data_IF_358981434747
#
_entry.id   IF_358981434747
#
_cell.length_a   1.000
_cell.length_b   1.000
_cell.length_c   1.000
_cell.angle_alpha   90.00
_cell.angle_beta   90.00
_cell.angle_gamma   90.00
#
_symmetry.space_group_name_H-M   'P 1'
#
loop_
_entity.id
_entity.type
_entity.pdbx_description
1 polymer ?
#
# COMPACT_ATOMS: atom_id res chain seq x y z
N UNK A 1 -11.74 4.90 -16.30
CA UNK A 1 -11.79 3.68 -15.86
C UNK A 1 -11.13 2.88 -14.67
N UNK A 2 -11.27 2.11 -13.71
CA UNK A 2 -10.48 1.55 -12.68
C UNK A 2 -9.84 0.23 -12.74
N UNK A 3 -9.16 0.28 -12.07
CA UNK A 3 -8.00 -1.69 -12.11
C UNK A 3 -9.19 -2.76 -12.21
N UNK A 4 -10.41 -2.38 -11.64
CA UNK A 4 -11.03 -4.32 -12.15
C UNK A 4 -12.71 -3.62 -12.25
N UNK A 5 -12.79 -2.48 -12.69
CA UNK A 5 -14.40 -2.02 -12.18
C UNK A 5 -15.63 -2.57 -12.72
N UNK A 6 -15.22 -3.73 -13.19
CA UNK A 6 -16.49 -5.11 -13.24
C UNK A 6 -16.11 -6.07 -12.30
N UNK A 7 -15.54 -5.91 -10.96
CA UNK A 7 -15.45 -7.02 -9.78
C UNK A 7 -15.85 -6.52 -8.93
N UNK A 8 -15.96 -5.21 -8.77
CA UNK A 8 -16.48 -4.28 -7.37
C UNK A 8 -17.94 -4.14 -7.21
N UNK A 9 -18.50 -4.24 -5.90
CA UNK A 9 -19.96 -4.27 -5.48
C UNK A 9 -19.38 -2.92 -4.40
N UNK A 10 -21.06 -2.38 -4.36
CA UNK A 10 -21.13 -1.25 -3.31
C UNK A 10 -21.07 -2.10 -1.95
N UNK A 11 -20.47 -1.68 -0.84
CA UNK A 11 -20.42 -2.16 0.51
C UNK A 11 -21.09 -1.15 1.03
N UNK A 12 -20.92 -0.96 2.94
CA UNK A 12 -21.03 -0.36 3.41
C UNK A 12 -20.13 -0.84 4.60
N UNK A 13 -18.78 0.28 4.60
CA UNK A 13 -18.04 0.06 6.08
C UNK A 13 -17.86 1.34 6.53
N UNK A 14 -17.92 0.95 8.11
CA UNK A 14 -17.93 2.21 9.21
C UNK A 14 -19.04 3.18 9.09
N UNK A 15 -20.26 2.88 8.41
CA UNK A 15 -21.09 3.71 8.06
C UNK A 15 -21.03 4.39 6.79
N UNK A 16 -20.08 4.15 5.35
CA UNK A 16 -19.73 4.83 4.61
C UNK A 16 -20.01 3.56 3.64
N UNK A 17 -20.19 4.22 2.44
CA UNK A 17 -20.31 3.56 0.97
C UNK A 17 -19.04 3.49 0.79
N UNK A 18 -18.59 1.92 0.25
CA UNK A 18 -17.34 1.89 0.12
C UNK A 18 -17.59 0.54 -0.88
N UNK A 19 -16.36 0.38 -2.30
CA UNK A 19 -16.43 -0.27 -3.18
C UNK A 19 -15.92 -1.58 -3.13
N UNK A 20 -16.40 -2.73 -3.06
CA UNK A 20 -15.30 -4.13 -2.27
C UNK A 20 -15.28 -4.95 -3.68
N UNK A 21 -14.09 -5.98 -3.64
CA UNK A 21 -13.74 -6.57 -4.72
C UNK A 21 -14.15 -7.60 -4.31
N UNK A 22 -14.95 -8.23 -5.70
CA UNK A 22 -16.06 -9.89 -5.54
C UNK A 22 -14.52 -10.58 -6.06
N UNK A 23 -13.79 -10.60 -6.37
CA UNK A 23 -12.82 -10.94 -7.27
C UNK A 23 -11.96 -12.23 -6.36
N UNK A 24 -11.98 -13.13 -6.06
CA UNK A 24 -11.55 -14.23 -5.33
C UNK A 24 -9.80 -14.30 -5.04
N UNK A 25 -9.67 -14.23 -6.06
CA UNK A 25 -7.95 -14.11 -6.19
C UNK A 25 -7.39 -12.71 -5.96
N UNK A 26 -7.95 -12.05 -5.77
CA UNK A 26 -7.64 -10.51 -5.73
C UNK A 26 -8.04 -10.46 -4.37
N UNK A 27 -9.01 -10.91 -3.71
CA UNK A 27 -9.70 -10.66 -2.35
C UNK A 27 -8.25 -11.75 -1.55
N UNK A 28 -7.58 -13.18 -1.65
CA UNK A 28 -7.17 -13.26 -1.19
C UNK A 28 -5.58 -13.12 -1.54
N UNK A 29 -5.26 -12.52 -2.46
CA UNK A 29 -4.28 -11.95 -2.10
C UNK A 29 -4.24 -11.22 -1.26
N UNK A 30 -4.78 -10.01 -1.31
CA UNK A 30 -4.73 -8.57 -0.54
C UNK A 30 -4.87 -9.06 1.46
N UNK A 31 -5.92 -10.52 1.22
CA UNK A 31 -5.86 -10.82 2.51
C UNK A 31 -4.47 -11.32 3.47
N UNK A 32 -4.36 -12.01 2.45
CA UNK A 32 -2.46 -12.93 2.69
C UNK A 32 -1.97 -12.01 2.71
N UNK A 33 -1.36 -10.67 1.97
CA UNK A 33 -0.32 -9.49 2.35
C UNK A 33 -0.94 -9.03 3.91
N UNK A 34 -1.99 -8.83 4.14
CA UNK A 34 -2.13 -7.89 5.28
C UNK A 34 -2.21 -8.73 6.65
N UNK A 35 -2.32 -10.41 6.30
CA UNK A 35 -2.48 -11.21 7.67
C UNK A 35 -0.83 -11.43 7.48
N UNK A 36 0.03 -11.55 6.63
CA UNK A 36 1.53 -11.53 7.11
C UNK A 36 1.95 -10.17 7.96
N UNK A 37 1.58 -9.18 6.81
CA UNK A 37 2.23 -8.06 7.46
C UNK A 37 1.65 -7.65 9.09
N UNK A 38 0.42 -8.32 9.60
CA UNK A 38 -0.44 -8.00 10.62
C UNK A 38 0.85 -7.88 11.66
N UNK A 39 1.42 -9.35 12.49
CA UNK A 39 2.48 -9.65 13.16
C UNK A 39 3.81 -8.15 13.10
N UNK A 40 4.17 -7.82 12.25
CA UNK A 40 5.09 -6.74 12.41
C UNK A 40 4.37 -5.32 12.03
N UNK A 41 2.97 -5.22 12.20
CA UNK A 41 2.69 -4.04 12.15
C UNK A 41 2.15 -3.35 13.76
N UNK A 42 2.00 -4.60 14.24
CA UNK A 42 1.89 -4.96 16.21
C UNK A 42 2.85 -4.43 16.61
N UNK A 43 4.10 -5.62 15.93
CA UNK A 43 5.37 -4.77 17.01
C UNK A 43 5.73 -3.72 16.16
N UNK A 44 5.57 -2.87 15.49
CA UNK A 44 5.79 -1.51 15.35
C UNK A 44 7.39 -1.60 14.34
N UNK A 45 7.28 -2.50 13.79
CA UNK A 45 8.62 -2.92 12.43
C UNK A 45 8.15 -2.40 11.49
N UNK A 46 7.03 -2.26 10.96
CA UNK A 46 6.58 -1.73 10.19
C UNK A 46 6.37 0.20 10.03
N UNK A 47 7.19 0.70 8.93
CA UNK A 47 7.12 2.12 8.85
C UNK A 47 5.91 2.93 7.89
N UNK A 48 5.98 2.04 6.30
CA UNK A 48 4.82 2.16 5.62
C UNK A 48 4.84 1.32 4.86
N UNK A 49 3.15 1.05 4.49
CA UNK A 49 2.52 -0.08 3.16
C UNK A 49 2.26 1.21 2.58
N UNK A 50 3.01 0.87 1.09
CA UNK A 50 2.67 1.41 -0.23
C UNK A 50 2.26 0.60 -1.03
N UNK A 51 0.56 1.34 -1.32
CA UNK A 51 0.43 0.50 -2.78
C UNK A 51 0.31 1.30 -3.97
N UNK A 52 1.40 0.45 -4.79
CA UNK A 52 1.90 1.13 -6.05
C UNK A 52 1.20 0.69 -7.46
N UNK A 53 0.84 1.83 -8.06
CA UNK A 53 -0.11 1.55 -9.52
C UNK A 53 0.90 1.55 -10.41
N UNK A 54 1.25 0.58 -11.37
CA UNK A 54 1.86 0.29 -12.06
C UNK A 54 0.99 0.55 -14.01
N UNK A 55 1.94 1.04 -14.56
CA UNK A 55 1.52 1.14 -16.04
C UNK A 55 1.98 -0.72 -16.75
N UNK A 56 1.70 -1.02 -18.02
CA UNK A 56 2.41 -2.16 -18.68
C UNK A 56 3.49 -2.21 -18.65
N UNK A 57 4.45 -1.07 -18.56
CA UNK A 57 6.35 -1.29 -18.46
C UNK A 57 5.89 -1.41 -17.08
N UNK A 58 5.49 -1.97 -16.12
CA UNK A 58 6.24 -1.82 -14.56
C UNK A 58 6.47 -0.54 -14.50
N UNK A 59 6.33 0.45 -14.62
CA UNK A 59 6.56 1.38 -14.10
C UNK A 59 5.57 2.30 -13.41
N UNK A 60 5.93 2.62 -12.22
CA UNK A 60 5.10 3.13 -11.08
C UNK A 60 4.17 4.46 -11.72
N UNK A 61 2.97 4.91 -11.73
CA UNK A 61 2.38 5.69 -12.33
C UNK A 61 1.79 6.56 -10.79
N UNK A 62 1.29 5.70 -9.93
CA UNK A 62 0.34 6.26 -8.67
C UNK A 62 1.20 5.57 -7.41
N UNK A 63 0.95 6.38 -5.94
CA UNK A 63 1.31 5.26 -5.24
C UNK A 63 0.53 6.33 -3.62
N UNK A 64 -0.04 4.86 -3.11
CA UNK A 64 -0.98 5.31 -2.26
C UNK A 64 -0.03 4.87 -0.72
N UNK A 65 0.76 5.70 0.22
CA UNK A 65 1.47 5.83 1.29
C UNK A 65 0.77 5.74 2.71
N UNK A 66 0.85 4.68 3.20
CA UNK A 66 -0.37 4.41 4.61
C UNK A 66 1.31 4.40 5.84
N UNK A 67 1.68 5.58 6.09
CA UNK A 67 2.86 5.65 6.85
C UNK A 67 2.10 5.36 8.39
N UNK A 68 2.71 4.35 9.27
CA UNK A 68 1.79 3.88 10.49
C UNK A 68 3.32 3.89 11.85
N UNK A 69 2.58 4.26 12.72
CA UNK A 69 3.41 4.36 13.94
C UNK A 69 2.50 3.90 15.15
N UNK A 70 2.43 3.07 15.65
CA UNK A 70 1.94 2.32 16.71
C UNK A 70 2.70 1.94 18.07
N UNK A 71 4.04 2.97 18.56
CA UNK A 71 4.20 3.20 19.22
C UNK A 71 4.43 4.58 19.91
N UNK A 72 3.30 5.46 19.23
CA UNK A 72 3.53 6.56 19.96
C UNK A 72 2.90 6.59 21.27
N UNK A 73 3.12 7.57 22.01
CA UNK A 73 2.64 7.30 23.60
C UNK A 73 1.27 7.83 22.92
N UNK A 74 0.13 7.49 23.88
CA UNK A 74 -1.30 8.05 23.76
C UNK A 74 -1.57 9.30 24.39
N UNK A 75 -1.55 10.42 23.49
CA UNK A 75 -1.85 11.66 24.59
C UNK A 75 -3.44 11.44 25.22
N UNK A 76 -4.19 10.78 24.48
CA UNK A 76 -5.78 10.78 24.85
C UNK A 76 -6.03 9.34 24.35
N UNK A 77 -6.66 8.38 25.28
CA UNK A 77 -7.37 7.14 25.52
C UNK A 77 -7.95 7.16 24.28
N UNK A 78 -8.32 6.56 23.08
CA UNK A 78 -9.44 6.60 22.20
C UNK A 78 -10.27 5.35 22.59
N UNK A 79 -11.55 5.29 22.26
CA UNK A 79 -12.43 4.28 22.04
C UNK A 79 -12.27 3.48 20.53
N UNK A 80 -13.20 2.57 20.72
CA UNK A 80 -13.07 1.95 19.21
C UNK A 80 -13.84 2.41 18.20
N UNK A 81 -15.20 3.49 18.86
CA UNK A 81 -15.91 4.17 17.81
C UNK A 81 -15.02 5.54 17.42
N UNK A 82 -14.28 6.08 18.04
CA UNK A 82 -13.33 7.12 17.87
C UNK A 82 -12.39 6.77 16.20
N UNK A 83 -11.71 5.32 16.78
CA UNK A 83 -11.30 5.09 15.46
C UNK A 83 -11.86 4.46 14.02
N UNK A 84 -12.88 4.21 14.82
CA UNK A 84 -13.97 3.63 13.35
C UNK A 84 -14.34 5.34 12.56
N UNK A 85 -14.61 6.21 13.24
CA UNK A 85 -14.61 7.43 12.81
C UNK A 85 -14.02 8.20 12.23
N UNK A 86 -12.69 8.28 12.74
CA UNK A 86 -11.51 8.25 11.85
C UNK A 86 -11.41 7.67 10.65
N UNK A 87 -10.93 6.50 10.67
CA UNK A 87 -10.95 5.12 9.61
C UNK A 87 -12.19 6.00 8.75
N UNK A 88 -13.28 6.16 9.31
CA UNK A 88 -14.60 6.47 8.05
C UNK A 88 -14.19 7.25 7.34
N UNK A 89 -13.65 8.70 7.78
CA UNK A 89 -13.07 10.17 7.55
C UNK A 89 -11.90 9.94 6.26
N UNK A 90 -11.26 8.66 6.27
CA UNK A 90 -10.29 8.48 5.82
C UNK A 90 -10.76 8.09 4.33
N UNK A 91 -11.49 6.76 4.49
CA UNK A 91 -12.33 6.46 3.55
C UNK A 91 -13.08 7.33 2.43
N UNK A 92 -13.61 8.38 3.08
CA UNK A 92 -14.40 9.17 2.56
C UNK A 92 -13.35 10.46 1.94
N UNK A 93 -12.73 10.61 2.61
CA UNK A 93 -11.52 11.17 1.61
C UNK A 93 -11.03 10.94 0.40
N UNK A 94 -10.56 9.14 0.56
CA UNK A 94 -10.10 8.58 -0.64
C UNK A 94 -11.24 8.29 -1.70
N UNK A 95 -12.43 8.33 -1.41
CA UNK A 95 -13.45 8.09 -2.50
C UNK A 95 -13.51 9.59 -3.25
N UNK A 96 -12.82 11.05 -2.50
CA UNK A 96 -13.33 12.19 -3.07
C UNK A 96 -12.06 12.32 -4.16
N UNK A 97 -10.77 11.74 -4.42
CA UNK A 97 -9.91 11.54 -4.95
C UNK A 97 -10.12 11.22 -6.77
N UNK A 98 -11.01 10.24 -6.56
CA UNK A 98 -11.72 9.91 -8.19
C UNK A 98 -12.10 10.93 -8.86
N UNK A 99 -12.68 12.07 -8.31
CA UNK A 99 -13.33 12.84 -9.47
C UNK A 99 -12.72 14.08 -9.71
N UNK A 100 -10.74 13.84 -9.20
CA UNK A 100 -9.98 14.53 -9.56
C UNK A 100 -8.75 14.22 -10.17
N UNK A 101 -9.02 12.81 -10.39
CA UNK A 101 -7.60 11.45 -10.83
C UNK A 101 -7.75 11.74 -12.47
N UNK A 102 -6.66 11.63 -13.34
CA UNK A 102 -6.97 11.25 -14.66
C UNK A 102 -7.44 9.86 -14.75
N UNK A 103 -7.00 9.16 -16.01
CA UNK A 103 -8.12 8.12 -15.89
C UNK A 103 -6.72 7.33 -16.02
N UNK A 104 -7.07 5.83 -15.31
CA UNK A 104 -5.98 5.05 -15.17
C UNK A 104 -6.00 4.50 -16.63
N UNK A 105 -4.61 3.78 -17.20
CA UNK A 105 -4.30 2.92 -18.26
C UNK A 105 -5.38 1.72 -18.11
N UNK A 106 -5.38 0.89 -19.41
CA UNK A 106 -5.91 -0.17 -19.11
C UNK A 106 -5.49 -1.61 -18.61
N UNK A 107 -4.40 -1.39 -19.39
CA UNK A 107 -3.13 -2.30 -18.77
C UNK A 107 -2.37 -2.05 -17.15
N UNK A 108 -2.86 -1.14 -16.36
CA UNK A 108 -2.74 -0.74 -14.67
C UNK A 108 -2.52 -1.94 -14.35
N UNK A 109 -1.55 -2.45 -13.07
CA UNK A 109 -1.48 -3.62 -12.37
C UNK A 109 -1.73 -2.74 -11.54
N UNK A 110 -1.19 -3.26 -10.00
CA UNK A 110 -1.03 -2.98 -8.62
C UNK A 110 -0.22 -3.88 -7.94
N UNK A 111 1.12 -3.38 -6.81
CA UNK A 111 1.59 -4.22 -6.43
C UNK A 111 1.51 -3.24 -4.66
N UNK A 112 1.62 -4.42 -3.94
CA UNK A 112 1.91 -3.97 -2.33
C UNK A 112 3.23 -3.78 -1.31
N UNK A 113 4.13 -2.96 -0.91
CA UNK A 113 4.93 -2.83 -0.62
C UNK A 113 4.80 -2.54 0.77
N UNK A 114 5.57 -3.04 2.03
CA UNK A 114 6.13 -3.00 3.22
C UNK A 114 7.22 -2.45 3.50
N UNK A 115 7.22 -1.09 4.33
CA UNK A 115 8.71 -0.78 4.09
C UNK A 115 9.04 -0.75 5.79
N UNK A 116 10.07 -1.18 6.18
CA UNK A 116 10.40 -1.37 7.55
C UNK A 116 11.55 -0.43 8.30
N UNK A 117 11.22 -0.18 9.66
CA UNK A 117 12.60 0.40 10.61
C UNK A 117 13.80 -0.06 10.39
N UNK A 118 13.97 -1.07 10.36
CA UNK A 118 15.35 -2.23 9.86
C UNK A 118 15.73 -2.34 8.53
N UNK A 119 16.46 -2.40 7.75
CA UNK A 119 16.70 -3.28 6.87
C UNK A 119 17.05 -4.30 7.45
N UNK A 120 16.15 -5.66 6.90
CA UNK A 120 16.07 -7.09 6.80
C UNK A 120 17.68 -8.10 6.64
N UNK A 121 18.55 -7.27 7.12
CA UNK A 121 20.13 -7.98 7.06
C UNK A 121 20.11 -8.91 7.51
N UNK A 122 19.94 -10.14 7.39
CA UNK A 122 20.24 -11.76 7.60
C UNK A 122 19.71 -11.65 8.62
N UNK A 123 20.02 -11.17 10.07
CA UNK A 123 19.69 -11.63 11.27
C UNK A 123 18.60 -10.78 11.82
N UNK A 124 17.43 -10.30 11.58
CA UNK A 124 16.18 -9.99 11.79
C UNK A 124 14.73 -11.17 11.96
N UNK A 125 13.76 -10.93 12.21
CA UNK A 125 12.87 -11.28 12.83
C UNK A 125 12.90 -12.01 11.59
N UNK A 126 12.25 -13.30 11.17
CA UNK A 126 12.35 -14.10 10.10
C UNK A 126 11.26 -13.39 8.80
N UNK A 127 11.93 -13.34 7.57
CA UNK A 127 11.20 -12.85 6.27
C UNK A 127 9.92 -13.66 6.59
N UNK A 128 8.93 -12.72 6.20
CA UNK A 128 7.28 -12.92 6.14
C UNK A 128 7.14 -14.38 5.24
N UNK A 129 6.60 -15.09 5.41
CA UNK A 129 7.19 -16.65 4.73
C UNK A 129 6.63 -16.25 3.10
N UNK A 130 7.83 -16.62 2.72
CA UNK A 130 8.19 -16.75 1.31
C UNK A 130 7.24 -17.80 0.89
N UNK A 131 6.57 -18.25 -0.44
CA UNK A 131 6.97 -16.87 -1.41
C UNK A 131 6.58 -15.39 -2.33
N UNK A 132 6.02 -14.98 -0.45
CA UNK A 132 4.91 -14.02 -1.30
C UNK A 132 5.94 -12.64 -1.01
N UNK A 133 7.13 -12.58 -0.64
CA UNK A 133 7.96 -11.48 -0.40
C UNK A 133 9.51 -11.43 -0.74
N UNK A 134 9.61 -10.34 -1.65
CA UNK A 134 11.15 -10.42 -2.23
C UNK A 134 11.39 -9.12 -1.93
N UNK A 135 12.74 -8.79 -1.49
CA UNK A 135 13.42 -8.04 -1.12
C UNK A 135 14.10 -6.98 -2.63
N UNK A 136 13.19 -5.64 -2.40
CA UNK A 136 13.29 -4.52 -3.62
C UNK A 136 14.61 -4.28 -2.57
N UNK A 137 15.51 -4.87 -3.68
CA UNK A 137 16.93 -4.36 -3.57
C UNK A 137 17.34 -3.05 -4.38
N UNK A 138 17.99 -2.44 -3.23
CA UNK A 138 18.91 -1.14 -4.31
C UNK A 138 19.93 -1.52 -4.63
N UNK A 139 20.03 -2.23 -5.64
CA UNK A 139 21.06 -2.82 -6.61
C UNK A 139 22.28 -2.97 -6.23
N UNK A 140 22.53 -4.32 -6.96
CA UNK A 140 23.91 -5.08 -7.52
C UNK A 140 23.45 -5.95 -8.58
N UNK A 141 24.37 -5.74 -9.84
CA UNK A 141 23.63 -6.79 -10.94
C UNK A 141 23.98 -8.03 -11.32
N UNK A 142 24.22 -8.62 -10.04
CA UNK A 142 25.14 -10.19 -10.85
C UNK A 142 25.27 -11.68 -9.28
N UNK A 143 23.65 -11.54 -8.52
CA UNK A 143 23.56 -12.42 -7.89
C UNK A 143 21.98 -12.89 -7.90
N UNK A 144 20.84 -12.82 -8.47
CA UNK A 144 19.84 -12.89 -8.75
C UNK A 144 19.60 -14.37 -9.55
N UNK A 145 20.33 -14.85 -9.93
CA UNK A 145 20.39 -16.14 -10.79
C UNK A 145 20.34 -17.13 -9.53
N UNK A 146 19.50 -18.08 -8.88
CA UNK A 146 19.29 -19.32 -8.53
C UNK A 146 18.03 -19.18 -7.73
N UNK A 147 17.00 -19.26 -7.85
CA UNK A 147 15.62 -19.47 -6.80
C UNK A 147 14.48 -18.57 -6.93
N UNK A 148 13.59 -18.05 -7.89
CA UNK A 148 12.33 -18.84 -7.83
C UNK A 148 11.41 -18.08 -9.18
N UNK A 149 11.48 -19.77 -10.01
CA UNK A 149 10.71 -19.33 -11.12
C UNK A 149 9.70 -18.89 -10.95
N UNK A 150 8.73 -17.56 -11.87
CA UNK A 150 7.97 -17.12 -11.84
C UNK A 150 7.39 -15.88 -11.13
N UNK A 151 8.36 -14.84 -10.63
CA UNK A 151 8.09 -13.61 -10.79
C UNK A 151 9.17 -12.79 -11.22
N UNK A 152 8.42 -11.55 -12.09
CA UNK A 152 9.23 -10.79 -13.16
C UNK A 152 9.61 -9.82 -12.35
N UNK A 153 11.31 -9.74 -12.58
CA UNK A 153 12.13 -9.07 -12.03
C UNK A 153 11.88 -7.58 -12.01
N UNK A 154 11.02 -6.95 -11.30
CA UNK A 154 10.59 -5.59 -11.55
C UNK A 154 11.90 -4.50 -10.80
N UNK A 155 12.84 -3.98 -11.72
CA UNK A 155 13.85 -3.08 -10.77
C UNK A 155 13.08 -2.49 -9.79
N UNK A 156 14.03 -1.92 -8.49
CA UNK A 156 13.72 -1.03 -7.93
C UNK A 156 13.62 0.30 -8.09
N UNK A 157 14.41 0.52 -9.26
CA UNK A 157 14.28 1.97 -9.58
C UNK A 157 12.96 2.17 -10.17
N UNK A 158 12.35 0.99 -10.71
CA UNK A 158 10.91 1.38 -11.61
C UNK A 158 10.04 1.52 -10.64
N UNK A 159 9.86 1.14 -9.66
CA UNK A 159 9.35 1.12 -8.48
C UNK A 159 9.02 2.77 -7.72
N UNK A 160 10.31 3.75 -7.90
CA UNK A 160 10.16 4.99 -7.55
C UNK A 160 9.92 5.77 -8.04
N UNK A 161 8.64 6.40 -7.80
CA UNK A 161 8.29 7.76 -8.42
C UNK A 161 9.23 8.49 -8.38
N UNK A 162 9.48 9.36 -9.46
CA UNK A 162 9.86 10.93 -10.15
C UNK A 162 9.11 11.49 -9.06
N UNK A 163 8.65 12.01 -7.82
CA UNK A 163 7.85 12.64 -6.89
C UNK A 163 7.26 14.11 -7.99
N UNK A 164 6.53 14.14 -8.22
CA UNK A 164 6.15 15.60 -8.81
C UNK A 164 5.12 16.08 -8.03
N UNK A 165 4.70 15.32 -6.93
CA UNK A 165 3.94 16.04 -5.81
C UNK A 165 3.47 15.02 -4.73
N UNK A 166 2.91 15.56 -3.44
CA UNK A 166 2.79 14.83 -2.53
C UNK A 166 1.72 15.41 -1.91
N UNK A 167 0.07 14.55 -1.92
CA UNK A 167 -0.72 15.26 -1.86
C UNK A 167 -1.40 14.29 -0.25
N UNK A 168 -1.29 15.14 0.89
CA UNK A 168 -1.85 14.31 2.39
C UNK A 168 -3.25 14.58 1.91
N UNK A 169 -3.51 13.22 2.67
CA UNK A 169 -4.97 12.39 2.04
C UNK A 169 -5.61 12.84 3.65
N UNK A 170 -4.99 12.08 4.62
CA UNK A 170 -5.54 12.16 6.05
C UNK A 170 -4.46 11.84 7.06
N UNK A 171 -4.26 12.63 7.84
CA UNK A 171 -3.34 12.51 9.53
C UNK A 171 -4.76 11.93 10.51
N UNK A 172 -4.57 10.94 11.15
CA UNK A 172 -5.52 10.43 12.08
C UNK A 172 -3.85 10.34 13.08
N UNK A 173 -4.46 10.34 14.39
CA UNK A 173 -3.91 10.57 15.49
C UNK A 173 -4.42 9.96 16.75
N UNK A 174 -4.36 8.61 17.31
CA UNK A 174 -5.73 8.40 18.09
C UNK A 174 -5.47 6.76 18.61
N UNK A 175 -5.38 6.83 19.94
CA UNK A 175 -5.03 5.20 20.81
C UNK A 175 -3.99 5.10 21.10
N UNK A 176 -2.42 6.01 20.47
CA UNK A 176 -1.24 5.50 20.17
C UNK A 176 -0.80 5.29 18.98
N UNK A 177 -1.33 5.22 17.91
CA UNK A 177 -1.61 5.00 16.38
C UNK A 177 -1.45 6.31 16.00
N UNK A 178 -0.58 6.45 15.19
CA UNK A 178 -0.73 7.91 14.40
C UNK A 178 -0.60 6.98 12.54
N UNK A 179 -1.36 7.49 11.72
CA UNK A 179 -1.10 7.28 10.75
C UNK A 179 -1.13 8.16 9.68
N UNK A 180 -0.36 8.39 8.55
CA UNK A 180 -0.34 9.23 7.45
C UNK A 180 -0.81 8.52 6.42
N UNK A 181 -1.58 9.19 5.74
CA UNK A 181 -2.26 8.93 4.38
C UNK A 181 -1.47 9.89 3.21
N UNK A 182 -1.13 9.34 2.24
CA UNK A 182 -0.53 10.37 1.26
C UNK A 182 -0.62 9.72 0.17
N UNK A 183 -1.21 10.70 -1.09
CA UNK A 183 -0.84 9.59 -2.40
C UNK A 183 0.27 10.72 -2.76
N UNK A 184 1.02 10.33 -4.18
CA UNK A 184 1.72 10.84 -5.00
C UNK A 184 1.65 10.20 -5.87
N UNK A 185 1.80 10.94 -7.11
CA UNK A 185 1.47 10.40 -8.92
C UNK A 185 2.85 10.88 -9.60
N UNK A 186 3.18 10.11 -10.60
CA UNK A 186 4.09 10.51 -11.23
C UNK A 186 4.04 11.50 -11.98
N UNK A 187 4.54 11.94 -13.02
CA UNK A 187 4.04 12.60 -14.36
C UNK A 187 3.74 11.45 -15.62
N UNK A 188 2.14 11.65 -15.74
CA UNK A 188 2.37 10.29 -17.25
C UNK A 188 3.05 10.86 -18.14
N UNK A 189 3.68 9.59 -19.17
CA UNK A 189 3.88 10.11 -20.51
C UNK A 189 3.28 10.84 -21.59
N UNK A 190 3.01 11.80 -21.89
CA UNK A 190 2.28 12.90 -22.64
C UNK A 190 2.64 11.83 -24.07
N UNK A 191 1.10 11.15 -24.05
CA UNK A 191 0.75 10.58 -25.48
C UNK A 191 0.69 11.21 -26.21
#
# INVERSE_FOLDING_TARGET
MGLYAEVFERRKEYGIAVFMSRHPGLNASIHEVLFHTRSAICDGLVECIVLVILDATGTAIEQYSFQINVRATPEVPATYADVEAALASALLRLGTLEATAPELPRDATFTIMVQTHSVMTGAGPPPLPAPYWAQVDDCEPEAALTCASSVSSTDAASLRLPVVGCKPIKHIALGGMIMNISMERGAMPAS
#
